data_IF_554009160601
#
_entry.id   IF_554009160601
#
_cell.length_a   1.000
_cell.length_b   1.000
_cell.length_c   1.000
_cell.angle_alpha   90.00
_cell.angle_beta   90.00
_cell.angle_gamma   90.00
#
_symmetry.space_group_name_H-M   'P 1'
#
loop_
_entity.id
_entity.type
_entity.pdbx_description
1 polymer ?
#
# COMPACT_ATOMS: atom_id res chain seq x y z
N UNK A 1 39.00 20.40 -40.24
CA UNK A 1 37.85 21.01 -39.88
C UNK A 1 36.45 20.88 -41.32
N UNK A 2 35.70 19.96 -40.44
CA UNK A 2 34.62 20.97 -39.12
C UNK A 2 33.96 19.56 -38.34
N UNK A 3 34.04 20.02 -36.91
CA UNK A 3 32.95 18.97 -36.05
C UNK A 3 31.50 19.17 -36.16
N UNK A 4 30.85 18.64 -36.56
CA UNK A 4 29.53 18.54 -36.99
C UNK A 4 28.61 18.37 -35.36
N UNK A 5 28.65 19.15 -34.32
CA UNK A 5 28.03 19.37 -33.39
C UNK A 5 26.38 19.35 -34.17
N UNK A 6 26.15 17.88 -33.97
CA UNK A 6 24.40 17.39 -34.04
C UNK A 6 23.78 18.64 -32.33
N UNK A 7 23.24 19.70 -32.74
CA UNK A 7 22.37 20.27 -31.54
C UNK A 7 21.18 19.21 -30.87
N UNK A 8 21.00 18.62 -30.14
CA UNK A 8 20.01 17.96 -30.16
C UNK A 8 18.84 19.00 -29.94
N UNK A 9 17.82 18.97 -30.76
CA UNK A 9 16.72 19.64 -30.55
C UNK A 9 15.84 20.01 -29.28
N UNK A 10 16.02 21.25 -29.04
CA UNK A 10 15.11 21.27 -27.72
C UNK A 10 14.09 20.61 -27.22
N UNK A 11 13.13 19.99 -28.01
CA UNK A 11 11.86 19.45 -28.24
C UNK A 11 12.34 17.75 -27.16
N UNK A 12 13.82 17.07 -28.22
CA UNK A 12 14.59 16.36 -27.09
C UNK A 12 14.98 16.21 -25.10
N UNK A 13 14.81 17.39 -24.75
CA UNK A 13 14.99 17.84 -23.11
C UNK A 13 13.21 18.02 -23.21
N UNK A 14 12.54 18.25 -23.76
CA UNK A 14 11.31 18.24 -23.21
C UNK A 14 10.66 16.55 -22.89
N UNK A 15 11.24 16.31 -23.92
CA UNK A 15 10.56 14.73 -24.12
C UNK A 15 11.43 13.65 -22.78
N UNK A 16 12.72 14.30 -22.65
CA UNK A 16 13.11 13.53 -21.40
C UNK A 16 12.61 14.11 -20.31
N UNK A 17 11.90 15.37 -20.01
CA UNK A 17 11.56 15.82 -18.83
C UNK A 17 9.86 14.74 -18.76
N UNK A 18 9.15 14.72 -20.28
CA UNK A 18 8.09 14.04 -19.96
C UNK A 18 8.07 12.64 -19.77
N UNK A 19 8.50 11.88 -19.87
CA UNK A 19 9.02 10.31 -19.92
C UNK A 19 10.06 10.39 -18.46
N UNK A 20 10.55 11.39 -17.58
CA UNK A 20 11.00 11.41 -16.48
C UNK A 20 9.70 11.37 -14.82
N UNK A 21 9.07 12.57 -15.69
CA UNK A 21 7.80 12.17 -14.61
C UNK A 21 6.72 11.45 -14.41
N UNK A 22 6.35 10.46 -15.37
CA UNK A 22 5.95 9.21 -15.80
C UNK A 22 6.76 8.29 -15.31
N UNK A 23 8.25 8.35 -15.12
CA UNK A 23 9.05 7.28 -14.37
C UNK A 23 8.92 7.16 -13.10
N UNK A 24 8.79 8.47 -12.28
CA UNK A 24 8.75 8.90 -10.80
C UNK A 24 7.59 8.18 -10.12
N UNK A 25 6.09 8.71 -10.98
CA UNK A 25 4.80 8.10 -10.35
C UNK A 25 4.34 6.60 -10.55
N UNK A 26 5.32 5.99 -11.50
CA UNK A 26 4.47 4.63 -11.70
C UNK A 26 6.01 3.65 -10.89
N UNK A 27 6.91 4.70 -10.12
CA UNK A 27 7.79 3.66 -9.67
C UNK A 27 7.47 3.89 -7.87
N UNK A 28 6.99 5.10 -7.56
CA UNK A 28 6.36 5.25 -6.30
C UNK A 28 4.70 4.68 -5.59
N UNK A 29 4.00 3.86 -7.13
CA UNK A 29 3.15 3.24 -7.53
C UNK A 29 3.59 2.08 -6.94
N UNK A 30 4.53 1.47 -7.69
CA UNK A 30 5.13 0.26 -7.32
C UNK A 30 5.70 -0.15 -6.45
N UNK A 31 6.25 0.45 -5.52
CA UNK A 31 7.01 0.65 -4.24
C UNK A 31 5.88 0.39 -3.19
N UNK A 32 4.66 1.47 -3.46
CA UNK A 32 3.31 1.47 -2.71
C UNK A 32 2.60 -0.30 -2.59
N UNK A 33 2.73 -0.78 -3.69
CA UNK A 33 2.22 -1.88 -3.92
C UNK A 33 2.81 -3.39 -3.20
N UNK A 34 4.25 -3.45 -2.34
CA UNK A 34 4.74 -4.12 -1.57
C UNK A 34 4.30 -3.91 -0.28
N UNK A 35 3.83 -2.78 -0.22
CA UNK A 35 3.52 -2.18 1.52
C UNK A 35 2.27 -2.58 1.60
N UNK A 36 1.49 -2.43 0.60
CA UNK A 36 -0.09 -3.40 0.83
C UNK A 36 -0.68 -3.94 0.59
N UNK A 37 0.03 -5.24 0.27
CA UNK A 37 -0.03 -6.29 0.38
C UNK A 37 0.91 -6.55 2.30
N UNK A 38 1.74 -6.51 2.91
CA UNK A 38 2.04 -6.02 3.86
C UNK A 38 1.38 -5.96 5.02
N UNK A 39 0.71 -5.05 4.61
CA UNK A 39 -0.46 -3.73 5.55
C UNK A 39 -1.73 -4.47 6.05
N UNK A 40 -2.13 -5.51 4.55
CA UNK A 40 -2.98 -6.40 4.98
C UNK A 40 -2.74 -8.18 5.50
N UNK A 41 -1.58 -8.25 5.11
CA UNK A 41 -1.06 -9.22 6.10
C UNK A 41 -0.96 -9.41 7.36
N UNK A 42 -0.23 -8.15 7.83
CA UNK A 42 -0.12 -7.39 9.41
C UNK A 42 -1.46 -7.25 9.77
N UNK A 43 -2.27 -6.69 9.64
CA UNK A 43 -3.81 -6.42 9.99
C UNK A 43 -4.44 -7.69 9.92
N UNK A 44 -3.88 -8.29 9.41
CA UNK A 44 -5.00 -10.40 9.62
C UNK A 44 -4.38 -11.20 10.61
N UNK A 45 -2.54 -10.86 10.94
CA UNK A 45 -2.23 -11.35 12.13
C UNK A 45 -2.51 -10.58 13.10
N UNK A 46 -2.97 -9.20 12.94
CA UNK A 46 -3.46 -8.45 14.61
C UNK A 46 -4.65 -9.20 14.90
N UNK A 47 -5.47 -9.26 13.75
CA UNK A 47 -7.01 -9.84 14.36
C UNK A 47 -7.07 -11.19 14.81
N UNK A 48 -5.75 -11.84 14.09
CA UNK A 48 -5.87 -13.30 14.37
C UNK A 48 -5.21 -13.39 16.24
N UNK A 49 -4.10 -12.21 16.30
CA UNK A 49 -3.44 -11.98 18.30
C UNK A 49 -4.38 -11.74 18.95
N UNK A 50 -5.80 -10.93 18.46
CA UNK A 50 -6.71 -10.17 18.93
C UNK A 50 -7.95 -11.45 19.32
N UNK A 51 -8.04 -12.55 18.48
CA UNK A 51 -8.75 -13.50 18.87
C UNK A 51 -8.42 -14.49 20.18
N UNK A 52 -7.19 -14.93 19.87
CA UNK A 52 -6.64 -15.52 20.61
C UNK A 52 -6.48 -14.67 21.94
N UNK A 53 -6.36 -13.39 22.18
CA UNK A 53 -6.26 -12.90 23.34
C UNK A 53 -8.08 -12.79 23.94
N UNK A 54 -8.90 -12.66 23.23
CA UNK A 54 -10.25 -12.97 23.33
C UNK A 54 -10.37 -14.28 24.41
N UNK A 55 -10.23 -15.47 23.38
CA UNK A 55 -10.00 -16.81 24.22
C UNK A 55 -9.58 -16.88 25.00
N UNK A 56 -8.72 -16.01 25.99
CA UNK A 56 -8.14 -16.30 27.00
C UNK A 56 -8.45 -15.09 28.41
N UNK A 57 -8.93 -14.29 27.97
CA UNK A 57 -9.70 -13.30 28.97
C UNK A 57 -10.92 -13.65 29.57
N UNK A 58 -10.95 -13.28 30.82
CA UNK A 58 -12.07 -13.78 31.78
C UNK A 58 -12.56 -12.35 32.62
N UNK A 59 -11.62 -11.01 32.20
CA UNK A 59 -12.34 -9.85 33.08
C UNK A 59 -13.23 -9.17 32.22
N UNK A 60 -13.87 -9.22 32.42
CA UNK A 60 -15.30 -8.53 31.37
C UNK A 60 -15.32 -7.10 30.66
N UNK A 61 -14.31 -6.28 31.64
CA UNK A 61 -14.11 -4.96 30.76
C UNK A 61 -12.74 -5.09 30.01
N UNK A 62 -12.37 -6.31 30.01
CA UNK A 62 -10.78 -6.56 29.32
C UNK A 62 -11.60 -7.09 27.66
N UNK A 63 -12.56 -7.86 28.34
CA UNK A 63 -13.22 -8.64 26.77
C UNK A 63 -14.05 -7.36 26.11
N UNK A 64 -14.76 -6.54 26.80
CA UNK A 64 -14.66 -5.45 25.70
C UNK A 64 -13.87 -4.93 25.24
N UNK A 65 -12.77 -4.14 25.59
CA UNK A 65 -11.78 -3.49 25.32
C UNK A 65 -11.44 -4.52 24.35
N UNK A 66 -11.27 -5.86 24.09
CA UNK A 66 -11.22 -6.43 22.88
C UNK A 66 -11.87 -6.88 21.83
N UNK A 67 -13.15 -7.16 22.16
CA UNK A 67 -14.38 -6.77 21.12
C UNK A 67 -14.09 -5.82 20.34
N UNK A 68 -13.84 -4.03 20.96
CA UNK A 68 -13.65 -2.74 20.45
C UNK A 68 -12.80 -2.95 19.18
N UNK A 69 -11.52 -3.20 19.81
CA UNK A 69 -10.14 -3.65 18.83
C UNK A 69 -10.43 -4.26 17.73
N UNK A 70 -11.10 -5.46 18.01
CA UNK A 70 -11.60 -6.39 16.86
C UNK A 70 -12.19 -5.29 15.88
N UNK A 71 -13.46 -4.73 16.10
CA UNK A 71 -14.34 -3.77 15.41
C UNK A 71 -13.23 -2.91 14.56
N UNK A 72 -12.59 -2.38 15.67
CA UNK A 72 -11.74 -1.01 15.16
C UNK A 72 -10.49 -2.04 13.73
N UNK A 73 -9.82 -3.37 14.13
CA UNK A 73 -9.11 -3.68 13.13
C UNK A 73 -9.64 -4.44 12.08
N UNK A 74 -11.22 -5.05 12.14
CA UNK A 74 -12.07 -5.22 11.21
C UNK A 74 -12.25 -3.94 10.20
N UNK A 75 -12.54 -2.79 10.46
CA UNK A 75 -12.58 -1.67 9.95
C UNK A 75 -11.57 -1.03 8.84
N UNK A 76 -10.60 -1.23 9.40
CA UNK A 76 -9.33 -0.83 8.93
C UNK A 76 -8.99 -1.79 7.76
N UNK A 77 -9.25 -3.49 7.82
CA UNK A 77 -8.96 -4.57 6.85
C UNK A 77 -10.12 -4.11 5.91
N UNK A 78 -11.51 -3.65 5.87
CA UNK A 78 -12.02 -3.41 5.28
C UNK A 78 -11.51 -2.15 4.03
N UNK A 79 -11.10 -1.00 4.82
CA UNK A 79 -10.57 0.23 4.25
C UNK A 79 -9.73 -0.48 3.33
N UNK A 80 -8.24 -1.31 3.65
CA UNK A 80 -7.10 -1.81 2.98
C UNK A 80 -7.94 -2.34 2.22
N UNK A 81 -8.84 -3.25 2.24
CA UNK A 81 -9.26 -4.18 0.99
C UNK A 81 -10.30 -3.12 -0.34
N UNK A 82 -10.32 -2.21 0.22
CA UNK A 82 -11.00 -1.07 -1.07
C UNK A 82 -9.74 -0.64 -1.67
N UNK A 83 -8.52 0.13 -0.53
CA UNK A 83 -7.50 0.29 -1.41
C UNK A 83 -7.25 -0.68 -2.62
N UNK A 84 -6.47 -1.60 -2.14
CA UNK A 84 -5.89 -3.01 -2.47
C UNK A 84 -6.88 -2.84 -4.38
N UNK A 85 -8.00 -2.87 -4.03
CA UNK A 85 -9.11 -3.05 -4.76
C UNK A 85 -9.02 -1.69 -6.03
N UNK A 86 -8.27 -0.68 -5.78
CA UNK A 86 -8.51 0.90 -6.58
C UNK A 86 -7.45 0.61 -7.15
N UNK A 87 -6.06 -0.06 -6.63
CA UNK A 87 -5.08 -0.30 -7.30
C UNK A 87 -4.84 -1.47 -8.36
N UNK A 88 -5.87 -2.04 -8.41
CA UNK A 88 -5.91 -3.21 -9.28
C UNK A 88 -5.49 -4.35 -8.55
N UNK A 89 -4.70 -4.75 -7.43
CA UNK A 89 -4.27 -5.60 -6.70
C UNK A 89 -5.70 -6.77 -6.36
N UNK A 90 -5.75 -7.60 -7.58
CA UNK A 90 -6.73 -8.50 -6.99
C UNK A 90 -6.39 -9.94 -6.89
N UNK A 91 -5.10 -10.37 -6.69
CA UNK A 91 -4.69 -11.13 -6.45
C UNK A 91 -3.71 -11.50 -5.14
N UNK A 92 -4.46 -11.03 -4.28
CA UNK A 92 -4.14 -11.18 -2.93
C UNK A 92 -4.97 -11.32 -2.00
N UNK A 93 -6.06 -12.37 -1.90
CA UNK A 93 -7.32 -13.07 -0.96
C UNK A 93 -7.22 -13.90 -1.52
#
# INVERSE_FOLDING_TARGET
MEAVMKKTPVWTRLARWLVGTQSQEADDKRASLPSLEQELRDCLEQMRHNEQRFDMELEPELIEEVIYEYQALQSRYRYLQRKARANNLRAIL
#
